data_IF_683218762965
#
_entry.id   IF_683218762965
#
_cell.length_a   1.000
_cell.length_b   1.000
_cell.length_c   1.000
_cell.angle_alpha   90.00
_cell.angle_beta   90.00
_cell.angle_gamma   90.00
#
_symmetry.space_group_name_H-M   'P 1'
#
loop_
_entity.id
_entity.type
_entity.pdbx_description
1 polymer ?
#
# COMPACT_ATOMS: atom_id res chain seq x y z
N UNK A 1 -26.13 -16.56 3.94
CA UNK A 1 -25.87 -16.02 5.03
C UNK A 1 -27.40 -15.87 6.32
N UNK A 2 -27.14 -16.85 6.73
CA UNK A 2 -27.91 -16.36 8.47
C UNK A 2 -26.75 -15.70 9.43
N UNK A 3 -27.83 -14.52 9.41
CA UNK A 3 -26.98 -13.97 11.09
C UNK A 3 -26.34 -12.66 9.97
N UNK A 4 -26.62 -11.85 8.49
CA UNK A 4 -26.24 -10.69 8.19
C UNK A 4 -27.88 -9.95 8.68
N UNK A 5 -27.59 -8.86 9.18
CA UNK A 5 -28.73 -8.01 9.59
C UNK A 5 -28.03 -6.36 8.74
N UNK A 6 -29.55 -5.89 8.07
CA UNK A 6 -29.48 -4.84 7.39
C UNK A 6 -30.15 -3.80 7.64
N UNK A 7 -29.64 -2.32 8.03
CA UNK A 7 -30.79 -1.41 8.15
C UNK A 7 -29.98 -0.16 7.41
N UNK A 8 -31.43 0.74 7.19
CA UNK A 8 -30.95 1.70 5.56
C UNK A 8 -31.88 2.88 6.33
N UNK A 9 -32.00 3.99 6.40
CA UNK A 9 -32.66 4.75 6.98
C UNK A 9 -32.40 6.01 6.10
N UNK A 10 -33.53 6.06 4.93
CA UNK A 10 -33.17 6.96 3.74
C UNK A 10 -34.61 8.52 4.22
N UNK A 11 -33.76 10.04 4.69
CA UNK A 11 -34.77 10.98 4.32
C UNK A 11 -34.60 11.55 3.36
N UNK A 12 -35.53 11.61 2.76
CA UNK A 12 -36.11 12.01 1.18
C UNK A 12 -35.55 13.88 1.38
N UNK A 13 -35.76 14.62 2.32
CA UNK A 13 -35.79 16.30 2.63
C UNK A 13 -34.90 16.21 2.74
N UNK A 14 -33.75 15.42 3.38
CA UNK A 14 -32.65 16.32 3.33
C UNK A 14 -31.43 15.21 2.46
N UNK A 15 -32.10 14.26 1.68
CA UNK A 15 -30.80 13.49 0.92
C UNK A 15 -29.78 12.50 1.89
N UNK A 16 -30.17 12.27 2.84
CA UNK A 16 -29.53 11.55 3.53
C UNK A 16 -29.59 10.06 3.73
N UNK A 17 -28.48 9.30 3.71
CA UNK A 17 -28.87 7.87 3.73
C UNK A 17 -28.17 7.51 4.89
N UNK A 18 -28.66 6.96 6.24
CA UNK A 18 -27.83 6.44 7.32
C UNK A 18 -27.92 4.79 7.20
N UNK A 19 -27.29 4.30 7.48
CA UNK A 19 -27.09 2.14 7.31
C UNK A 19 -26.42 2.23 8.15
N UNK A 20 -26.98 0.75 8.73
CA UNK A 20 -25.49 -0.05 9.59
C UNK A 20 -25.88 -1.46 9.38
N UNK A 21 -24.81 -2.02 9.47
CA UNK A 21 -25.31 -4.00 9.14
C UNK A 21 -24.21 -4.32 10.07
N UNK A 22 -24.61 -5.60 10.78
CA UNK A 22 -23.76 -6.74 11.66
C UNK A 22 -24.05 -7.63 11.01
N UNK A 23 -22.73 -8.72 11.26
CA UNK A 23 -22.62 -10.09 10.97
C UNK A 23 -21.67 -10.65 11.91
N UNK A 24 -22.61 -11.75 12.10
CA UNK A 24 -21.98 -12.37 13.66
C UNK A 24 -20.30 -13.20 13.46
N UNK A 25 -20.90 -13.86 12.87
CA UNK A 25 -19.17 -14.55 11.99
C UNK A 25 -19.51 -15.54 10.75
N UNK A 26 -18.20 -15.24 9.90
CA UNK A 26 -18.12 -15.76 8.34
C UNK A 26 -17.14 -16.89 9.05
N UNK A 27 -17.28 -18.65 9.34
CA UNK A 27 -16.62 -19.38 9.01
C UNK A 27 -16.28 -20.76 7.81
N UNK A 28 -15.05 -20.20 7.58
CA UNK A 28 -14.95 -21.65 6.11
C UNK A 28 -14.38 -22.81 7.07
N UNK A 29 -14.26 -23.57 6.46
CA UNK A 29 -13.55 -24.76 7.33
C UNK A 29 -13.40 -25.41 6.31
N UNK A 30 -11.95 -26.24 5.49
CA UNK A 30 -11.98 -27.18 4.99
C UNK A 30 -11.13 -28.24 5.78
N UNK A 31 -10.63 -29.42 5.65
CA UNK A 31 -10.12 -30.56 6.42
C UNK A 31 -8.27 -29.83 7.05
N UNK A 32 -7.97 -29.34 6.34
CA UNK A 32 -6.81 -28.21 7.10
C UNK A 32 -6.62 -27.07 7.29
N UNK A 33 -7.87 -26.52 7.06
CA UNK A 33 -8.06 -25.06 7.42
C UNK A 33 -9.04 -24.50 7.83
N UNK A 34 -9.44 -24.01 8.71
CA UNK A 34 -9.92 -23.45 9.54
C UNK A 34 -9.81 -20.89 9.39
N UNK A 35 -10.99 -21.07 8.73
CA UNK A 35 -10.90 -19.18 8.67
C UNK A 35 -12.40 -18.67 9.38
N UNK A 36 -11.99 -17.72 10.52
CA UNK A 36 -12.96 -17.42 11.17
C UNK A 36 -13.22 -16.08 11.14
N UNK A 37 -14.27 -14.73 10.90
CA UNK A 37 -14.01 -13.47 11.05
C UNK A 37 -15.59 -13.47 11.54
N UNK A 38 -15.14 -13.05 12.97
CA UNK A 38 -15.93 -12.65 13.82
C UNK A 38 -16.64 -11.64 14.40
N UNK A 39 -17.92 -11.06 14.28
CA UNK A 39 -18.43 -9.49 14.56
C UNK A 39 -17.91 -8.52 13.63
N UNK A 40 -18.32 -8.95 12.53
CA UNK A 40 -17.94 -7.37 11.69
C UNK A 40 -19.26 -6.77 11.74
N UNK A 41 -19.16 -5.43 12.57
CA UNK A 41 -20.18 -4.26 12.35
C UNK A 41 -19.67 -3.09 11.04
N UNK A 42 -21.05 -2.71 10.60
CA UNK A 42 -20.67 -1.30 10.20
C UNK A 42 -21.64 -0.49 9.90
N UNK A 43 -21.40 1.02 9.86
CA UNK A 43 -21.95 2.04 9.33
C UNK A 43 -21.46 3.42 8.97
N UNK A 44 -22.34 3.90 7.91
CA UNK A 44 -22.55 4.79 7.39
C UNK A 44 -23.34 5.85 7.56
N UNK A 45 -22.76 7.22 6.93
CA UNK A 45 -23.87 8.21 6.88
C UNK A 45 -23.56 8.87 5.54
N UNK A 46 -24.51 8.91 4.72
CA UNK A 46 -24.15 9.50 3.38
C UNK A 46 -25.16 10.76 3.50
N UNK A 47 -24.22 11.80 2.61
CA UNK A 47 -25.26 13.27 2.11
C UNK A 47 -25.08 13.31 0.58
N UNK A 48 -26.05 14.41 0.07
CA UNK A 48 -26.17 14.90 -1.43
C UNK A 48 -25.76 13.59 -1.99
N UNK A 49 -26.62 12.62 -1.54
CA UNK A 49 -26.63 11.69 -2.43
C UNK A 49 -27.72 11.99 -4.14
N UNK A 50 -26.99 11.61 -5.00
CA UNK A 50 -27.54 11.74 -6.67
C UNK A 50 -28.53 10.85 -6.90
N UNK A 51 -29.39 11.17 -8.10
CA UNK A 51 -30.38 10.17 -8.94
C UNK A 51 -29.35 8.86 -9.19
N UNK A 52 -28.27 8.80 -9.06
CA UNK A 52 -27.07 7.29 -9.19
C UNK A 52 -26.43 6.64 -7.99
N UNK A 53 -27.58 7.34 -7.00
CA UNK A 53 -26.86 6.75 -5.42
C UNK A 53 -25.24 7.04 -5.54
N UNK A 54 -24.83 8.23 -5.93
CA UNK A 54 -23.33 8.33 -5.51
C UNK A 54 -23.64 9.51 -4.44
N UNK A 55 -22.95 9.43 -3.66
CA UNK A 55 -22.79 10.43 -2.28
C UNK A 55 -20.96 11.50 -2.73
N UNK A 56 -20.96 12.57 -2.43
CA UNK A 56 -19.55 12.94 -2.12
C UNK A 56 -19.02 13.31 -0.60
N UNK A 57 -20.56 12.87 0.18
CA UNK A 57 -19.64 13.62 1.32
C UNK A 57 -20.59 12.46 2.80
N UNK A 58 -20.02 11.97 3.43
CA UNK A 58 -20.57 11.16 4.60
C UNK A 58 -19.21 10.57 5.21
N UNK A 59 -19.48 9.87 6.04
CA UNK A 59 -18.87 8.91 6.74
C UNK A 59 -18.95 7.47 6.48
N UNK A 60 -17.90 6.75 7.16
CA UNK A 60 -18.46 5.26 7.22
C UNK A 60 -17.39 4.83 8.14
N UNK A 61 -17.53 3.75 9.43
CA UNK A 61 -16.89 2.73 9.92
C UNK A 61 -17.07 1.42 10.01
N UNK A 62 -16.20 1.02 9.74
CA UNK A 62 -16.17 -0.52 9.73
C UNK A 62 -15.36 -1.23 11.19
N UNK A 63 -16.25 -2.21 11.60
CA UNK A 63 -15.64 -2.95 12.21
C UNK A 63 -15.35 -4.37 12.65
N UNK A 64 -14.16 -5.29 12.82
CA UNK A 64 -13.83 -6.80 12.54
C UNK A 64 -13.02 -6.88 14.04
N UNK A 65 -14.46 -7.69 14.87
CA UNK A 65 -13.75 -7.92 16.44
C UNK A 65 -12.55 -8.69 16.19
N UNK A 66 -12.79 -9.84 15.80
CA UNK A 66 -11.19 -10.46 15.26
C UNK A 66 -11.55 -11.55 13.93
N UNK A 67 -10.18 -11.63 13.77
CA UNK A 67 -9.73 -12.62 12.43
C UNK A 67 -8.99 -13.71 12.73
N UNK A 68 -9.46 -15.04 12.10
CA UNK A 68 -8.55 -16.19 12.89
C UNK A 68 -8.25 -17.41 11.42
N UNK A 69 -7.07 -17.50 11.31
CA UNK A 69 -6.98 -18.40 10.44
C UNK A 69 -5.87 -19.48 10.71
N UNK A 70 -6.28 -20.39 11.10
CA UNK A 70 -5.91 -21.86 11.40
C UNK A 70 -5.48 -22.83 10.41
N UNK A 71 -4.03 -22.76 9.88
CA UNK A 71 -3.96 -24.37 9.16
C UNK A 71 -2.78 -24.81 10.07
N UNK A 72 -2.50 -26.15 9.16
CA UNK A 72 -1.31 -26.85 9.71
C UNK A 72 0.08 -26.20 9.65
N UNK A 73 -0.15 -25.26 8.66
CA UNK A 73 1.47 -24.68 8.56
C UNK A 73 1.07 -23.41 8.93
N UNK A 74 0.35 -22.95 9.47
CA UNK A 74 -0.05 -21.37 9.70
C UNK A 74 -1.00 -21.00 10.26
N UNK A 75 -0.71 -20.23 11.81
CA UNK A 75 -1.44 -19.64 12.48
C UNK A 75 -1.72 -17.58 12.39
N UNK A 76 -2.72 -17.51 12.16
CA UNK A 76 -2.92 -15.73 12.34
C UNK A 76 -3.77 -15.48 12.87
N UNK A 77 -4.32 -14.75 14.02
CA UNK A 77 -4.87 -13.83 15.07
C UNK A 77 -5.09 -12.51 14.47
N UNK A 78 -6.16 -12.05 14.29
CA UNK A 78 -6.07 -10.05 14.43
C UNK A 78 -7.34 -9.58 14.98
N UNK A 79 -7.07 -8.69 15.65
CA UNK A 79 -7.98 -8.52 17.07
C UNK A 79 -8.30 -7.32 16.60
N UNK A 80 -9.07 -6.93 16.57
CA UNK A 80 -9.95 -4.96 16.41
C UNK A 80 -9.80 -4.44 15.38
N UNK A 81 -9.89 -4.83 14.14
CA UNK A 81 -9.44 -4.36 12.86
C UNK A 81 -10.55 -3.49 12.76
N UNK A 82 -10.13 -1.48 12.60
CA UNK A 82 -11.14 -1.31 12.50
C UNK A 82 -10.79 0.13 10.94
N UNK A 83 -11.93 -0.12 10.15
CA UNK A 83 -11.80 0.75 8.76
C UNK A 83 -13.04 1.89 8.99
N UNK A 84 -11.77 3.28 8.57
CA UNK A 84 -13.20 4.36 8.91
C UNK A 84 -12.79 5.08 7.65
N UNK A 85 -13.61 6.25 7.39
CA UNK A 85 -13.70 7.00 6.06
C UNK A 85 -14.28 8.43 6.21
N UNK A 86 -14.23 9.37 5.69
CA UNK A 86 -15.12 10.34 5.63
C UNK A 86 -14.74 11.27 4.41
N UNK A 87 -16.07 11.67 3.73
CA UNK A 87 -15.86 12.36 3.02
C UNK A 87 -16.47 14.01 3.30
N UNK A 88 -16.00 15.12 2.84
CA UNK A 88 -16.83 16.55 3.10
C UNK A 88 -16.39 17.42 1.85
N UNK A 89 -17.71 18.33 1.40
CA UNK A 89 -17.25 19.55 0.52
C UNK A 89 -17.44 21.00 1.66
N UNK A 90 -16.61 21.53 1.51
CA UNK A 90 -16.46 22.89 1.62
C UNK A 90 -16.53 23.91 0.90
N UNK A 91 -17.01 24.58 0.14
CA UNK A 91 -17.13 25.87 -1.09
C UNK A 91 -16.37 25.18 -2.20
N UNK A 92 -17.27 23.76 -2.72
CA UNK A 92 -16.64 23.47 -3.82
C UNK A 92 -15.20 22.04 -3.98
N UNK A 93 -14.62 22.54 -2.59
CA UNK A 93 -13.43 21.45 -1.98
C UNK A 93 -13.76 20.26 -1.66
N UNK A 94 -13.73 19.35 -2.19
CA UNK A 94 -13.33 17.83 -1.04
C UNK A 94 -12.75 17.75 -0.57
N UNK A 95 -12.76 17.23 0.77
CA UNK A 95 -11.54 16.87 1.55
C UNK A 95 -12.29 15.07 1.42
N UNK A 96 -11.15 14.02 1.57
CA UNK A 96 -11.92 12.86 1.98
C UNK A 96 -10.52 12.49 3.04
N UNK A 97 -10.82 11.59 3.92
CA UNK A 97 -10.09 10.31 4.14
C UNK A 97 -10.06 9.53 4.65
N UNK A 98 -9.31 8.43 4.72
CA UNK A 98 -9.31 6.90 5.61
C UNK A 98 -8.75 6.70 6.92
N UNK A 99 -8.97 5.65 7.56
CA UNK A 99 -7.96 5.50 8.50
C UNK A 99 -8.36 3.91 8.79
N UNK A 100 -7.17 3.27 9.19
CA UNK A 100 -7.18 1.86 9.26
C UNK A 100 -6.48 1.58 10.62
N UNK A 101 -7.11 1.03 11.61
CA UNK A 101 -6.21 0.67 12.70
C UNK A 101 -6.41 -0.97 13.23
N UNK A 102 -5.34 -1.76 14.02
CA UNK A 102 -5.03 -3.09 14.54
C UNK A 102 -4.66 -3.21 15.79
N UNK A 103 -5.20 -3.70 16.66
CA UNK A 103 -4.50 -3.65 17.77
C UNK A 103 -3.28 -4.63 18.01
N UNK A 104 -3.82 -5.74 17.68
CA UNK A 104 -2.71 -6.83 17.75
C UNK A 104 -3.10 -7.70 16.45
N UNK A 105 -2.15 -8.38 15.68
CA UNK A 105 -1.77 -9.43 14.67
C UNK A 105 -0.82 -10.21 15.15
N UNK A 106 -1.42 -11.86 15.47
CA UNK A 106 -0.41 -12.52 15.76
C UNK A 106 -0.46 -13.60 14.29
N UNK A 107 1.04 -13.95 13.82
CA UNK A 107 1.43 -14.16 13.19
C UNK A 107 2.84 -15.86 13.41
N UNK A 108 2.07 -16.51 13.37
CA UNK A 108 3.37 -17.92 14.42
C UNK A 108 3.86 -17.49 16.05
N UNK A 109 4.23 -17.26 15.92
CA UNK A 109 5.49 -17.41 17.10
C UNK A 109 5.44 -15.17 17.14
N UNK A 110 5.27 -14.54 15.80
CA UNK A 110 5.46 -12.87 15.85
C UNK A 110 4.47 -12.24 16.08
N UNK A 111 4.27 -11.03 16.97
CA UNK A 111 3.37 -10.32 17.58
C UNK A 111 4.00 -9.14 16.58
N UNK A 112 2.75 -8.65 15.74
CA UNK A 112 2.62 -7.00 15.31
C UNK A 112 1.17 -6.35 15.83
N UNK A 113 1.31 -5.06 16.45
CA UNK A 113 0.55 -4.20 16.72
C UNK A 113 0.79 -3.24 17.79
N UNK A 114 0.19 -2.63 18.17
CA UNK A 114 -0.99 -1.61 17.16
C UNK A 114 -0.29 -0.66 15.85
N UNK A 115 -1.13 -1.07 15.01
CA UNK A 115 -1.06 -0.82 13.69
C UNK A 115 -2.09 0.56 13.81
N UNK A 116 -1.59 1.31 12.75
CA UNK A 116 -2.25 2.69 12.41
C UNK A 116 -1.70 3.00 10.74
N UNK A 117 -3.01 3.18 9.95
CA UNK A 117 -2.97 3.74 8.30
C UNK A 117 -4.02 5.02 8.49
N UNK A 118 -3.36 5.94 8.16
CA UNK A 118 -3.94 7.22 8.25
C UNK A 118 -3.41 7.89 6.82
N UNK A 119 -4.90 8.40 5.92
CA UNK A 119 -4.62 8.60 4.71
C UNK A 119 -5.63 9.99 4.72
N UNK A 120 -4.84 10.99 4.04
CA UNK A 120 -6.16 12.22 3.51
C UNK A 120 -6.09 12.67 2.23
N UNK A 121 -6.63 12.86 1.37
CA UNK A 121 -7.10 13.96 0.32
C UNK A 121 -7.90 15.38 0.66
N UNK A 122 -7.47 16.19 0.51
CA UNK A 122 -7.50 17.81 0.99
C UNK A 122 -7.42 18.59 -0.29
N UNK A 123 -8.71 19.35 -0.43
CA UNK A 123 -9.13 20.62 -1.33
C UNK A 123 -8.70 20.24 -2.92
N UNK A 124 -9.38 19.29 -3.32
CA UNK A 124 -9.74 18.75 -4.63
C UNK A 124 -10.77 19.23 -4.94
N UNK A 125 -11.26 19.38 -6.33
CA UNK A 125 -12.61 20.12 -7.33
C UNK A 125 -13.57 19.05 -7.29
N UNK A 126 -14.45 19.35 -6.09
CA UNK A 126 -15.37 18.27 -6.11
C UNK A 126 -16.05 18.04 -7.61
N UNK A 127 -16.17 18.94 -8.07
CA UNK A 127 -16.91 18.56 -9.43
C UNK A 127 -16.41 17.73 -10.75
N UNK A 128 -15.11 17.63 -10.23
CA UNK A 128 -14.03 17.31 -10.98
C UNK A 128 -13.66 16.10 -11.02
N UNK A 129 -13.68 15.96 -9.73
CA UNK A 129 -13.26 14.64 -8.88
C UNK A 129 -14.98 13.56 -9.48
N UNK A 130 -16.09 13.91 -9.34
CA UNK A 130 -16.75 13.83 -10.07
C UNK A 130 -17.00 13.24 -11.58
N UNK A 131 -16.50 14.00 -12.49
CA UNK A 131 -15.63 13.43 -13.89
C UNK A 131 -14.77 12.53 -14.11
N UNK A 132 -13.76 13.32 -13.06
CA UNK A 132 -12.63 11.71 -13.01
C UNK A 132 -13.80 10.17 -12.67
N UNK A 133 -14.49 10.42 -11.62
CA UNK A 133 -14.81 8.72 -11.35
C UNK A 133 -15.59 7.97 -12.27
N UNK A 134 -16.80 9.14 -13.05
CA UNK A 134 -17.52 9.08 -14.27
C UNK A 134 -16.23 8.19 -15.37
N UNK A 135 -15.24 9.08 -16.02
CA UNK A 135 -14.14 8.44 -16.44
C UNK A 135 -13.85 6.89 -16.31
N UNK A 136 -13.35 7.20 -14.98
CA UNK A 136 -12.83 5.75 -14.83
C UNK A 136 -13.72 4.56 -15.22
N UNK A 137 -14.43 4.61 -14.36
CA UNK A 137 -16.07 3.98 -14.46
C UNK A 137 -16.15 3.53 -16.25
N UNK A 138 -16.24 4.44 -17.02
CA UNK A 138 -16.22 4.20 -18.19
C UNK A 138 -14.54 2.88 -18.56
N UNK A 139 -13.61 3.41 -18.34
CA UNK A 139 -12.59 2.88 -18.37
C UNK A 139 -12.65 1.22 -18.31
N UNK A 140 -13.46 0.82 -17.22
CA UNK A 140 -13.68 -0.45 -16.76
C UNK A 140 -14.35 -1.48 -18.44
N UNK A 141 -15.02 -1.00 -19.25
CA UNK A 141 -15.37 -1.11 -20.24
C UNK A 141 -15.19 -0.73 -21.62
N UNK A 142 -14.05 -0.24 -21.66
CA UNK A 142 -13.54 0.76 -22.75
C UNK A 142 -12.25 -0.15 -23.59
N UNK A 143 -12.81 -0.50 -25.01
CA UNK A 143 -11.82 -1.08 -26.14
C UNK A 143 -10.95 0.26 -26.48
N UNK A 144 -10.46 1.30 -26.32
CA UNK A 144 -9.62 2.26 -26.65
C UNK A 144 -8.99 3.57 -25.13
N UNK A 145 -7.86 2.60 -24.86
CA UNK A 145 -7.01 2.71 -23.51
C UNK A 145 -6.50 4.71 -23.96
N UNK A 146 -6.42 5.04 -25.51
CA UNK A 146 -6.00 5.91 -25.55
C UNK A 146 -6.30 7.46 -25.33
N UNK A 147 -8.03 7.44 -25.88
CA UNK A 147 -8.31 8.03 -25.66
C UNK A 147 -9.40 8.69 -24.24
N UNK A 148 -9.11 7.22 -23.39
CA UNK A 148 -8.88 7.84 -22.18
C UNK A 148 -8.28 8.33 -21.14
N UNK A 149 -6.92 8.38 -21.78
CA UNK A 149 -5.68 8.78 -21.28
C UNK A 149 -5.92 10.12 -21.12
N UNK A 150 -6.56 10.77 -22.60
CA UNK A 150 -6.49 11.92 -23.25
C UNK A 150 -7.79 12.69 -22.23
N UNK A 151 -8.71 11.34 -21.83
CA UNK A 151 -10.22 12.73 -21.04
C UNK A 151 -9.19 12.70 -19.84
N UNK A 152 -8.91 11.77 -18.93
CA UNK A 152 -8.10 11.77 -17.50
C UNK A 152 -6.97 13.27 -17.67
N UNK A 153 -6.36 13.86 -18.70
CA UNK A 153 -5.11 14.16 -18.72
C UNK A 153 -6.29 15.55 -19.36
N UNK A 154 -7.28 16.11 -19.61
CA UNK A 154 -8.14 17.48 -19.79
C UNK A 154 -9.06 17.65 -18.79
N UNK A 155 -9.21 16.23 -17.87
CA UNK A 155 -9.92 16.75 -16.28
C UNK A 155 -8.44 17.46 -15.32
N UNK A 156 -7.49 17.20 -15.42
CA UNK A 156 -6.61 17.34 -14.34
C UNK A 156 -5.92 18.41 -13.92
N UNK A 157 -6.29 19.35 -14.74
CA UNK A 157 -5.73 20.96 -14.40
C UNK A 157 -6.83 21.56 -13.59
N UNK A 158 -7.97 21.41 -13.61
CA UNK A 158 -9.32 21.53 -12.80
C UNK A 158 -9.27 20.68 -11.56
N UNK A 159 -8.74 19.32 -11.73
CA UNK A 159 -8.59 18.60 -10.10
C UNK A 159 -7.62 19.21 -9.67
N UNK A 160 -6.71 19.73 -10.02
CA UNK A 160 -5.23 20.52 -9.19
C UNK A 160 -5.59 21.96 -8.80
N UNK A 161 -6.70 22.29 -9.22
CA UNK A 161 -6.41 24.39 -9.11
C UNK A 161 -6.70 24.44 -7.97
N UNK A 162 -6.99 23.80 -6.58
CA UNK A 162 -6.79 24.20 -5.24
C UNK A 162 -5.61 23.85 -4.46
N UNK A 163 -4.87 23.44 -5.32
CA UNK A 163 -3.65 22.97 -5.07
C UNK A 163 -3.77 21.77 -4.02
N UNK A 164 -4.12 20.65 -4.21
CA UNK A 164 -4.38 19.81 -3.65
C UNK A 164 -3.37 19.28 -2.63
N UNK A 165 -3.43 18.70 -0.96
CA UNK A 165 -2.71 18.26 -0.81
C UNK A 165 -3.11 16.72 -0.21
N UNK A 166 -2.32 15.72 -0.95
CA UNK A 166 -2.14 13.98 -0.61
C UNK A 166 -1.05 13.96 0.70
N UNK A 167 -1.88 13.12 1.87
CA UNK A 167 -0.88 12.62 2.97
C UNK A 167 -1.01 11.36 3.12
N UNK A 168 -0.31 10.46 4.67
CA UNK A 168 -0.45 9.77 4.81
C UNK A 168 0.43 10.55 5.62
N UNK A 169 -0.45 10.52 7.15
CA UNK A 169 -0.76 11.24 8.32
C UNK A 169 0.50 10.62 8.91
N UNK A 170 -0.03 9.26 9.28
CA UNK A 170 0.55 8.36 9.97
C UNK A 170 0.60 6.91 9.25
N UNK A 171 1.24 5.93 9.28
CA UNK A 171 1.44 5.05 9.27
C UNK A 171 2.39 4.16 10.33
N UNK A 172 1.96 3.66 10.89
CA UNK A 172 2.57 3.07 12.80
C UNK A 172 2.27 1.92 12.88
N UNK A 173 3.16 1.01 13.25
CA UNK A 173 3.63 -0.41 13.31
C UNK A 173 4.28 -0.71 14.97
N UNK A 174 3.69 -1.28 15.28
CA UNK A 174 4.83 -1.98 16.49
C UNK A 174 5.03 -3.17 16.35
N UNK A 175 5.93 -3.92 17.33
CA UNK A 175 6.01 -4.87 17.30
C UNK A 175 7.55 -5.39 18.67
N UNK A 176 7.43 -6.80 18.57
CA UNK A 176 8.46 -7.35 19.70
C UNK A 176 9.69 -6.59 19.15
N UNK A 177 9.93 -6.60 17.49
CA UNK A 177 10.94 -6.12 17.15
C UNK A 177 11.36 -5.28 16.75
N UNK A 178 10.49 -4.15 17.81
CA UNK A 178 10.71 -2.55 17.26
C UNK A 178 9.53 -1.92 16.84
N UNK A 179 9.66 -0.57 16.17
CA UNK A 179 8.64 -0.01 16.20
C UNK A 179 8.68 0.47 14.60
N UNK A 180 8.08 1.37 13.61
CA UNK A 180 8.35 1.52 12.76
C UNK A 180 6.87 2.56 12.16
N UNK A 181 7.70 3.85 11.87
CA UNK A 181 6.94 5.01 11.85
C UNK A 181 7.04 5.54 10.87
N UNK A 182 5.92 6.38 9.75
CA UNK A 182 6.10 7.02 8.48
C UNK A 182 4.76 8.17 8.49
N UNK A 183 5.41 9.32 8.03
CA UNK A 183 4.84 10.27 6.93
C UNK A 183 4.84 10.04 5.98
N UNK A 184 4.18 10.75 5.06
CA UNK A 184 4.23 11.55 3.76
C UNK A 184 3.10 12.24 3.16
N UNK A 185 3.56 13.54 2.58
CA UNK A 185 2.47 14.43 1.96
C UNK A 185 3.08 15.33 0.73
N UNK A 186 2.36 15.05 -0.18
CA UNK A 186 2.41 15.56 -1.49
C UNK A 186 1.56 16.97 -2.09
N UNK A 187 2.27 17.97 -2.10
CA UNK A 187 1.03 18.96 -2.54
C UNK A 187 1.16 19.81 -3.97
N UNK A 188 0.32 19.67 -4.61
CA UNK A 188 0.36 20.15 -5.95
C UNK A 188 0.26 21.27 -5.98
N UNK A 189 1.54 22.47 -6.08
CA UNK A 189 0.94 24.00 -7.14
C UNK A 189 0.40 24.22 -8.06
N UNK A 190 -0.80 24.94 -7.92
CA UNK A 190 -1.98 25.39 -9.00
C UNK A 190 -1.44 26.47 -9.58
N UNK A 191 -0.08 27.61 -8.81
CA UNK A 191 0.04 28.91 -9.22
C UNK A 191 0.75 28.92 -11.21
N UNK A 192 0.76 27.65 -11.67
CA UNK A 192 1.40 27.81 -13.15
C UNK A 192 0.40 26.50 -13.30
N UNK A 193 -0.75 26.95 -14.55
CA UNK A 193 -1.19 25.88 -14.82
C UNK A 193 -0.87 25.26 -16.32
N UNK A 194 0.30 26.30 -16.89
CA UNK A 194 0.92 25.61 -17.81
C UNK A 194 1.61 24.24 -17.65
N UNK A 195 2.08 24.58 -16.60
CA UNK A 195 3.23 23.44 -16.28
C UNK A 195 2.22 22.21 -15.67
N UNK A 196 0.98 22.32 -15.85
CA UNK A 196 -0.16 21.07 -15.23
C UNK A 196 -0.47 20.39 -16.79
N UNK A 197 -0.24 21.33 -18.10
CA UNK A 197 -0.61 20.80 -19.53
C UNK A 197 0.19 19.54 -19.95
N UNK A 198 1.99 19.59 -19.27
CA UNK A 198 2.69 18.96 -19.74
C UNK A 198 3.11 18.26 -18.40
N UNK A 199 2.97 17.07 -18.93
CA UNK A 199 3.85 15.59 -17.73
C UNK A 199 5.21 15.71 -17.29
N UNK A 200 6.08 16.55 -18.45
CA UNK A 200 7.48 16.28 -17.86
C UNK A 200 7.39 17.42 -16.92
N UNK A 201 6.71 18.64 -16.89
CA UNK A 201 6.88 19.75 -15.72
C UNK A 201 6.37 19.73 -14.41
N UNK A 202 5.30 18.58 -14.51
CA UNK A 202 4.84 18.60 -13.61
C UNK A 202 5.39 18.43 -11.95
N UNK A 203 6.54 17.85 -12.11
CA UNK A 203 7.86 17.47 -11.41
C UNK A 203 7.63 18.82 -10.51
N UNK A 204 8.04 20.22 -11.45
CA UNK A 204 8.51 21.13 -10.25
C UNK A 204 6.80 22.28 -10.10
N UNK A 205 5.92 21.61 -10.15
CA UNK A 205 4.60 21.84 -9.20
C UNK A 205 4.51 20.86 -7.99
N UNK A 206 5.26 20.25 -7.89
CA UNK A 206 5.77 19.17 -6.60
C UNK A 206 6.01 19.85 -5.64
N UNK A 207 5.74 19.90 -4.16
CA UNK A 207 5.90 19.70 -2.95
C UNK A 207 5.83 18.36 -2.51
N UNK A 208 6.97 17.83 -1.69
CA UNK A 208 6.98 16.94 -1.18
C UNK A 208 7.53 16.45 -0.36
N UNK A 209 6.93 16.03 1.08
CA UNK A 209 7.63 15.62 2.01
C UNK A 209 7.95 13.96 2.78
N UNK A 210 8.61 13.24 2.80
CA UNK A 210 8.45 11.88 3.56
C UNK A 210 9.23 11.62 4.32
N UNK A 211 9.03 11.26 5.58
CA UNK A 211 9.92 10.32 6.93
C UNK A 211 9.02 8.87 7.38
N UNK A 212 10.38 8.04 7.26
CA UNK A 212 10.28 7.40 7.79
C UNK A 212 11.53 7.12 9.01
N UNK A 213 11.27 6.17 10.06
CA UNK A 213 11.48 5.58 11.51
C UNK A 213 11.58 4.04 11.54
N UNK A 214 12.73 3.39 11.68
CA UNK A 214 12.06 1.99 11.52
C UNK A 214 13.66 1.21 12.32
N UNK A 215 13.13 0.61 13.46
CA UNK A 215 13.69 -0.19 14.74
C UNK A 215 14.98 -0.69 13.76
N UNK A 216 16.41 -1.05 14.10
CA UNK A 216 17.22 -1.70 13.41
C UNK A 216 16.87 -2.92 13.78
N UNK A 217 16.37 -3.84 14.90
CA UNK A 217 16.14 -4.91 14.80
C UNK A 217 14.80 -5.12 14.20
N UNK A 218 13.83 -4.35 13.50
CA UNK A 218 12.52 -4.60 12.95
C UNK A 218 13.50 -4.85 11.89
N UNK A 219 13.86 -4.19 10.65
CA UNK A 219 14.68 -3.98 9.43
C UNK A 219 15.24 -5.12 9.48
N UNK A 220 16.47 -5.84 10.40
CA UNK A 220 16.93 -6.60 9.91
C UNK A 220 16.27 -8.06 10.33
N UNK A 221 15.48 -8.18 10.99
CA UNK A 221 14.03 -8.99 11.27
C UNK A 221 13.52 -9.80 9.86
N UNK A 222 13.34 -8.35 9.16
CA UNK A 222 12.41 -8.39 8.03
C UNK A 222 13.11 -9.02 6.42
N UNK A 223 14.51 -8.48 6.55
CA UNK A 223 15.63 -9.02 5.69
C UNK A 223 15.93 -10.23 6.10
N UNK A 224 15.99 -10.92 7.35
CA UNK A 224 16.37 -12.61 7.30
C UNK A 224 14.92 -13.04 7.04
N UNK A 225 13.82 -12.69 7.25
CA UNK A 225 12.64 -13.57 7.09
C UNK A 225 12.51 -13.42 5.49
N UNK A 226 12.08 -12.74 5.02
CA UNK A 226 12.36 -12.59 3.36
C UNK A 226 13.39 -13.29 2.82
N UNK A 227 14.59 -13.48 3.51
CA UNK A 227 15.95 -14.62 2.94
C UNK A 227 15.46 -15.88 3.05
N UNK A 228 15.16 -15.83 4.01
CA UNK A 228 14.91 -17.65 4.24
C UNK A 228 13.81 -18.19 3.95
N UNK A 229 12.82 -17.61 3.72
CA UNK A 229 11.70 -17.94 2.29
C UNK A 229 11.96 -18.78 0.82
N UNK A 230 12.58 -17.27 0.17
CA UNK A 230 13.18 -17.56 -1.05
C UNK A 230 14.51 -18.77 -0.96
N UNK A 231 14.85 -19.16 -0.22
CA UNK A 231 15.57 -20.42 -0.24
C UNK A 231 15.03 -21.75 0.30
N UNK A 232 13.85 -21.70 0.36
CA UNK A 232 12.68 -22.72 0.66
C UNK A 232 12.23 -22.84 -0.53
N UNK A 233 12.01 -21.84 -1.03
CA UNK A 233 11.84 -22.06 -2.99
C UNK A 233 12.45 -22.25 -3.68
N UNK A 234 14.07 -21.94 -3.95
CA UNK A 234 14.76 -22.68 -4.88
C UNK A 234 14.95 -24.17 -4.56
N UNK A 235 15.00 -24.37 -3.36
CA UNK A 235 15.16 -26.28 -2.88
C UNK A 235 14.14 -26.49 -3.45
N UNK A 236 13.17 -26.16 -4.07
CA UNK A 236 11.91 -26.87 -4.14
C UNK A 236 11.87 -26.96 -5.64
N UNK A 237 12.51 -26.37 -6.57
CA UNK A 237 12.96 -26.86 -8.14
C UNK A 237 14.03 -27.30 -8.65
N UNK A 238 15.09 -27.58 -7.65
CA UNK A 238 16.40 -28.29 -8.11
C UNK A 238 15.52 -30.18 -7.87
N UNK A 239 14.72 -30.13 -6.56
CA UNK A 239 14.20 -31.39 -6.71
C UNK A 239 12.93 -32.24 -7.70
N UNK A 240 12.54 -30.97 -8.81
CA UNK A 240 11.63 -31.63 -9.84
C UNK A 240 12.83 -31.63 -11.17
N UNK A 241 14.05 -31.30 -11.08
CA UNK A 241 14.96 -31.88 -12.24
C UNK A 241 15.98 -32.72 -11.70
N UNK A 242 15.70 -33.20 -10.77
CA UNK A 242 16.40 -34.74 -10.56
C UNK A 242 15.62 -35.92 -10.86
N UNK A 243 14.00 -35.97 -10.72
CA UNK A 243 13.45 -36.88 -11.59
C UNK A 243 13.23 -36.98 -12.71
N UNK A 244 13.88 -36.54 -13.80
CA UNK A 244 13.54 -36.43 -15.00
C UNK A 244 15.07 -36.82 -16.10
N UNK A 245 15.77 -37.38 -15.51
CA UNK A 245 17.04 -38.31 -16.05
C UNK A 245 16.89 -39.32 -15.65
N UNK A 246 16.18 -40.19 -16.60
CA UNK A 246 16.50 -41.58 -16.54
C UNK A 246 15.57 -42.45 -17.31
N UNK A 247 15.64 -41.84 -19.16
CA UNK A 247 15.11 -43.06 -20.02
C UNK A 247 15.49 -42.08 -21.11
N UNK A 248 16.74 -42.39 -22.12
CA UNK A 248 16.68 -41.99 -23.18
C UNK A 248 18.28 -41.23 -23.44
N UNK A 249 18.94 -42.26 -23.74
CA UNK A 249 20.52 -42.60 -24.05
C UNK A 249 20.65 -43.28 -24.83
N UNK A 250 20.68 -42.94 -25.95
CA UNK A 250 21.22 -43.86 -27.56
C UNK A 250 21.64 -42.17 -29.11
N UNK A 251 23.07 -42.72 -28.69
CA UNK A 251 23.72 -42.21 -30.22
C UNK A 251 24.39 -40.35 -30.04
N UNK A 252 25.58 -40.41 -29.82
CA UNK A 252 26.39 -39.95 -30.90
C UNK A 252 26.74 -38.34 -30.71
N UNK A 253 27.71 -37.58 -30.72
CA UNK A 253 28.79 -37.94 -30.37
C UNK A 253 29.81 -36.38 -30.20
N UNK A 254 30.76 -35.97 -29.56
CA UNK A 254 32.22 -35.16 -29.12
C UNK A 254 31.93 -33.93 -29.05
N UNK A 255 32.90 -33.37 -27.92
CA UNK A 255 33.27 -32.05 -27.41
C UNK A 255 33.70 -31.80 -26.57
N UNK A 256 34.98 -32.06 -26.12
CA UNK A 256 36.16 -31.60 -25.02
C UNK A 256 35.81 -30.97 -23.57
N UNK A 257 36.81 -31.59 -22.71
CA UNK A 257 36.61 -31.46 -21.30
C UNK A 257 37.37 -30.19 -20.90
N UNK A 258 37.13 -30.05 -19.53
CA UNK A 258 37.76 -29.01 -18.49
C UNK A 258 36.90 -28.25 -18.15
N UNK A 259 36.67 -27.40 -16.80
CA UNK A 259 36.99 -27.25 -15.45
C UNK A 259 36.42 -28.03 -14.41
N UNK A 260 37.02 -28.72 -13.59
CA UNK A 260 36.34 -29.31 -11.92
C UNK A 260 36.57 -27.60 -11.27
N UNK A 261 35.05 -27.58 -10.40
CA UNK A 261 35.17 -27.49 -8.52
C UNK A 261 35.49 -26.38 -8.66
N UNK A 262 34.49 -25.39 -8.48
CA UNK A 262 34.66 -24.26 -7.19
C UNK A 262 32.95 -24.55 -6.21
N UNK A 263 33.15 -24.57 -5.09
CA UNK A 263 32.53 -24.69 -4.36
C UNK A 263 31.76 -23.15 -4.75
N UNK A 264 30.27 -23.69 -4.76
CA UNK A 264 29.44 -22.19 -4.40
C UNK A 264 28.23 -22.43 -3.42
N UNK A 265 29.24 -22.49 -1.94
CA UNK A 265 28.21 -23.04 -1.19
C UNK A 265 28.47 -21.61 0.28
N UNK A 266 29.15 -21.03 0.41
CA UNK A 266 29.31 -20.07 1.28
C UNK A 266 28.96 -18.38 0.70
N UNK A 267 28.66 -18.21 -0.06
CA UNK A 267 28.64 -16.92 -0.59
C UNK A 267 27.50 -15.69 -0.87
N UNK A 268 26.32 -16.85 -0.21
CA UNK A 268 24.66 -16.49 -0.22
C UNK A 268 24.10 -15.84 0.99
N UNK A 269 24.53 -15.72 1.91
CA UNK A 269 24.37 -14.79 3.67
C UNK A 269 24.90 -13.54 3.47
N UNK A 270 26.18 -13.06 2.59
CA UNK A 270 26.26 -12.11 3.07
C UNK A 270 25.68 -10.65 1.91
N UNK A 271 24.78 -11.11 1.12
CA UNK A 271 24.34 -10.38 0.02
C UNK A 271 23.20 -9.75 0.39
N UNK A 272 22.65 -9.67 1.76
CA UNK A 272 21.27 -9.08 2.22
C UNK A 272 21.95 -8.10 3.34
N UNK A 273 22.61 -8.25 3.93
CA UNK A 273 22.73 -7.24 4.96
C UNK A 273 24.07 -6.21 3.91
N UNK A 274 24.36 -6.47 3.51
CA UNK A 274 25.03 -5.43 2.08
C UNK A 274 23.97 -4.49 1.70
N UNK A 275 23.02 -4.86 1.26
CA UNK A 275 21.77 -3.92 0.71
C UNK A 275 21.44 -2.88 1.88
N UNK A 276 21.57 -2.86 2.49
CA UNK A 276 20.96 -2.23 3.94
C UNK A 276 22.41 -0.59 4.12
N UNK A 277 23.01 -1.71 3.85
CA UNK A 277 24.54 -0.48 3.96
C UNK A 277 24.67 0.12 3.25
N UNK A 278 24.89 -0.28 1.93
CA UNK A 278 24.86 0.39 0.61
C UNK A 278 23.76 1.67 0.46
N UNK A 279 22.79 1.43 1.01
CA UNK A 279 21.41 2.55 1.44
C UNK A 279 22.55 3.67 2.54
N UNK A 280 22.91 3.23 3.56
CA UNK A 280 23.41 3.42 5.13
C UNK A 280 24.82 4.18 3.88
N UNK A 281 25.51 3.66 3.37
CA UNK A 281 27.23 4.44 3.05
C UNK A 281 26.77 5.49 1.91
N UNK A 282 25.85 5.17 0.70
CA UNK A 282 25.22 6.29 -0.03
C UNK A 282 24.19 7.33 0.72
N UNK A 283 24.16 7.31 1.80
CA UNK A 283 23.45 8.83 2.39
C UNK A 283 21.68 8.30 2.70
N UNK A 284 21.13 7.77 1.94
CA UNK A 284 19.75 7.59 2.13
C UNK A 284 19.06 7.31 3.22
N UNK A 285 19.75 6.27 4.41
CA UNK A 285 19.23 6.30 5.71
C UNK A 285 20.32 6.98 6.37
N UNK A 286 20.23 7.09 7.82
CA UNK A 286 20.99 7.72 8.53
C UNK A 286 20.50 6.43 10.00
N UNK A 287 21.81 6.07 10.58
CA UNK A 287 21.66 5.47 12.35
C UNK A 287 21.66 6.66 13.01
N UNK A 288 20.41 6.72 13.82
CA UNK A 288 20.13 7.52 15.23
C UNK A 288 20.23 6.41 16.19
N UNK A 289 21.08 6.20 16.70
CA UNK A 289 20.66 5.32 18.05
C UNK A 289 20.76 4.43 17.56
N UNK A 290 19.19 3.89 17.54
CA UNK A 290 19.20 1.95 17.38
C UNK A 290 18.11 2.33 16.32
N UNK A 291 17.61 3.19 15.28
CA UNK A 291 17.01 3.43 14.37
C UNK A 291 17.52 3.57 13.02
N UNK A 292 17.13 3.28 12.28
CA UNK A 292 17.21 3.73 10.69
C UNK A 292 16.00 4.80 10.42
N UNK A 293 16.57 5.82 9.85
CA UNK A 293 15.59 7.59 9.81
C UNK A 293 16.36 7.69 8.18
N UNK A 294 15.01 8.00 7.73
CA UNK A 294 15.11 8.36 6.30
C UNK A 294 14.02 9.60 6.45
N UNK A 295 14.57 11.05 5.72
CA UNK A 295 13.70 11.94 5.40
C UNK A 295 13.91 12.32 3.81
N UNK A 296 13.03 12.65 3.50
CA UNK A 296 13.20 13.55 2.12
C UNK A 296 12.15 14.47 1.93
N UNK A 297 12.53 15.47 1.03
CA UNK A 297 12.07 16.66 0.74
C UNK A 297 11.93 17.18 -1.04
N UNK A 298 11.02 17.48 -1.33
CA UNK A 298 11.04 17.98 -2.76
C UNK A 298 10.45 19.04 -2.72
N UNK A 299 11.20 20.47 -3.03
CA UNK A 299 11.03 21.64 -3.30
C UNK A 299 10.88 21.78 -4.25
N UNK A 300 10.31 22.62 -5.52
CA UNK A 300 10.53 23.69 -6.76
C UNK A 300 11.48 22.66 -8.00
N UNK A 301 11.51 21.52 -7.72
CA UNK A 301 12.18 20.52 -8.36
C UNK A 301 13.69 20.03 -7.98
N UNK A 302 13.83 20.30 -6.67
CA UNK A 302 14.86 20.06 -5.82
C UNK A 302 14.55 19.01 -4.80
N UNK A 303 15.27 17.53 -4.76
CA UNK A 303 15.25 16.89 -4.20
C UNK A 303 16.23 17.14 -3.18
N UNK A 304 15.69 16.69 -1.75
CA UNK A 304 17.10 16.30 -0.56
C UNK A 304 16.49 15.01 0.12
N UNK A 305 17.84 14.54 0.79
CA UNK A 305 17.18 12.94 1.41
C UNK A 305 18.03 13.41 2.52
N UNK A 306 17.63 13.17 3.85
CA UNK A 306 18.36 13.70 5.18
C UNK A 306 19.26 14.65 4.61
N UNK A 307 18.93 16.15 4.20
CA UNK A 307 19.62 17.21 4.21
C UNK A 307 20.46 17.67 3.37
N UNK A 308 20.79 16.53 2.26
CA UNK A 308 21.61 16.45 1.13
C UNK A 308 20.98 16.43 0.20
N UNK A 309 20.90 17.37 -1.09
CA UNK A 309 20.23 17.71 -2.23
C UNK A 309 20.88 17.04 -2.86
N UNK A 310 20.03 15.93 -3.74
CA UNK A 310 20.11 15.08 -4.90
C UNK A 310 19.83 15.49 -5.84
N UNK A 311 20.24 15.71 -7.38
CA UNK A 311 20.00 16.15 -8.87
C UNK A 311 18.82 15.14 -8.98
N UNK A 312 17.83 15.40 -9.19
CA UNK A 312 16.66 14.12 -9.58
C UNK A 312 17.10 13.50 -11.02
N UNK A 313 18.08 13.92 -12.04
CA UNK A 313 18.58 13.64 -12.83
C UNK A 313 19.67 11.93 -12.24
N UNK A 314 20.18 12.15 -11.16
CA UNK A 314 20.37 10.77 -10.85
C UNK A 314 19.86 9.48 -10.27
N UNK A 315 18.68 9.79 -9.83
CA UNK A 315 17.54 9.18 -9.63
C UNK A 315 16.77 8.49 -10.92
N UNK A 316 16.53 9.07 -12.06
CA UNK A 316 15.57 8.78 -12.61
C UNK A 316 16.66 7.76 -13.85
N UNK A 317 17.78 7.14 -13.45
CA UNK A 317 18.43 6.80 -14.57
C UNK A 317 19.11 5.40 -13.56
N UNK A 318 18.85 5.03 -12.48
CA UNK A 318 18.92 3.80 -12.19
C UNK A 318 17.70 3.30 -11.94
#
# INVERSE_FOLDING_TARGET
WSGLELNFIYDHKTNHLDSSFISRALNITDPETTFTISNITGRSSTSDINQNFQSLTGDFEMKIANINFDSIDTKMNMNNLVFSGFSKTNQGKLQMGMKLTGDKMVANEYEFGPLTYNFAIKDIDATSWIKLQESANSMKSAENPMEQGMQVMGILPELVKYSPVIEIKELSLKSNQGNFDANAKVKIKADNPEMLQNILLIGNTLEAEASVVASKSLVDFYIENTSANNKAQEKSIDNENKNKVSEGAEQLSEGQDFIAGETKEEAKAADNESGIKEFIDSGYFILDGNNYVFKATLKSGLLSINGKPIPLAQMMLQ
#
